data_IF_727271746603
#
_entry.id   IF_727271746603
#
_cell.length_a   1.000
_cell.length_b   1.000
_cell.length_c   1.000
_cell.angle_alpha   90.00
_cell.angle_beta   90.00
_cell.angle_gamma   90.00
#
_symmetry.space_group_name_H-M   'P 1'
#
loop_
_entity.id
_entity.type
_entity.pdbx_description
1 polymer ?
#
# COMPACT_ATOMS: atom_id res chain seq x y z
N UNK A 1 20.59 -13.76 5.98
CA UNK A 1 20.31 -12.31 6.75
C UNK A 1 18.85 -12.76 7.55
N UNK A 2 18.86 -12.02 8.71
CA UNK A 2 17.80 -12.02 9.52
C UNK A 2 16.47 -10.96 8.63
N UNK A 3 15.30 -11.35 8.70
CA UNK A 3 14.20 -11.01 8.01
C UNK A 3 14.04 -9.65 8.80
N UNK A 4 13.94 -8.39 7.82
CA UNK A 4 13.87 -7.06 8.24
C UNK A 4 12.89 -6.09 7.33
N UNK A 5 12.39 -5.19 8.13
CA UNK A 5 12.18 -4.13 7.61
C UNK A 5 12.96 -2.83 7.91
N UNK A 6 13.97 -2.20 5.82
CA UNK A 6 14.52 -1.13 6.39
C UNK A 6 14.30 -0.04 5.74
N UNK A 7 14.48 0.98 6.26
CA UNK A 7 13.61 2.41 6.58
C UNK A 7 15.18 3.43 6.00
N UNK A 8 14.69 4.11 5.09
CA UNK A 8 15.43 4.84 3.96
C UNK A 8 14.78 6.35 3.63
N UNK A 9 15.48 7.39 3.41
CA UNK A 9 14.75 8.47 2.68
C UNK A 9 15.53 8.91 2.12
N UNK A 10 14.52 9.30 0.02
CA UNK A 10 15.07 9.82 -0.57
C UNK A 10 14.16 11.21 -0.90
N UNK A 11 14.62 12.54 -0.89
CA UNK A 11 13.86 13.75 -1.29
C UNK A 11 13.10 13.93 0.00
N UNK A 12 11.56 13.81 -0.15
CA UNK A 12 10.83 14.12 0.96
C UNK A 12 9.90 12.55 0.50
N UNK A 13 10.67 11.28 0.26
CA UNK A 13 9.67 10.36 0.08
C UNK A 13 10.69 9.27 1.38
N UNK A 14 9.69 8.33 2.27
CA UNK A 14 9.99 7.33 2.82
C UNK A 14 9.97 5.89 2.53
N UNK A 15 11.39 5.26 2.03
CA UNK A 15 11.58 4.11 1.79
C UNK A 15 11.30 3.04 2.29
N UNK A 16 10.58 2.35 2.45
CA UNK A 16 10.27 1.03 3.35
C UNK A 16 10.52 -0.09 2.62
N UNK A 17 11.64 -0.74 2.54
CA UNK A 17 12.53 -1.98 2.16
C UNK A 17 11.63 -3.35 2.53
N UNK A 18 11.20 -4.00 2.57
CA UNK A 18 10.84 -5.80 2.37
C UNK A 18 12.30 -6.74 2.63
N UNK A 19 13.21 -7.12 3.25
CA UNK A 19 14.35 -7.80 3.26
C UNK A 19 14.81 -8.59 3.91
N UNK A 20 14.40 -9.92 3.00
CA UNK A 20 13.88 -11.47 3.37
C UNK A 20 14.56 -12.14 1.83
N UNK A 21 15.76 -12.05 1.31
CA UNK A 21 15.68 -12.22 0.13
C UNK A 21 15.87 -13.80 -0.02
N UNK A 22 16.77 -14.87 1.01
CA UNK A 22 16.67 -15.93 0.90
C UNK A 22 15.44 -16.71 1.20
N UNK A 23 14.43 -15.99 1.41
CA UNK A 23 12.60 -16.38 1.81
C UNK A 23 12.22 -15.71 0.69
N UNK A 24 12.45 -15.31 -0.90
CA UNK A 24 11.68 -13.79 -1.49
C UNK A 24 11.08 -13.17 -0.48
N UNK A 25 11.51 -12.38 0.03
CA UNK A 25 10.97 -11.39 1.58
C UNK A 25 9.97 -11.60 1.73
N UNK A 26 9.57 -13.37 2.26
CA UNK A 26 8.33 -13.83 3.28
C UNK A 26 8.59 -12.89 4.77
N UNK A 27 7.30 -12.69 5.39
CA UNK A 27 7.18 -11.39 6.10
C UNK A 27 7.15 -12.21 7.81
N UNK A 28 7.43 -11.53 8.67
CA UNK A 28 7.50 -11.88 9.90
C UNK A 28 6.92 -10.85 11.20
N UNK A 29 6.99 -11.19 12.18
CA UNK A 29 6.26 -10.65 12.96
C UNK A 29 7.07 -9.18 13.36
N UNK A 30 8.44 -9.41 12.82
CA UNK A 30 9.65 -8.42 13.59
C UNK A 30 9.45 -7.31 12.26
N UNK A 31 8.48 -7.90 11.01
CA UNK A 31 8.50 -6.56 10.09
C UNK A 31 7.24 -6.25 10.05
N UNK A 32 6.16 -6.58 10.94
CA UNK A 32 5.10 -5.81 10.73
C UNK A 32 5.01 -4.88 12.09
N UNK A 33 5.50 -4.92 13.24
CA UNK A 33 6.20 -4.32 14.27
C UNK A 33 6.99 -2.82 13.73
N UNK A 34 8.07 -3.32 12.76
CA UNK A 34 8.90 -2.15 12.58
C UNK A 34 7.66 -1.16 11.29
N UNK A 35 7.06 -1.94 10.55
CA UNK A 35 6.31 -1.00 9.32
C UNK A 35 5.20 -0.66 10.45
N UNK A 36 4.42 -0.87 11.50
CA UNK A 36 3.47 0.05 12.12
C UNK A 36 4.46 1.40 12.70
N UNK A 37 5.85 0.66 13.53
CA UNK A 37 6.72 2.39 13.60
C UNK A 37 7.19 3.32 12.70
N UNK A 38 7.86 2.51 11.35
CA UNK A 38 7.83 3.47 10.47
C UNK A 38 6.68 4.29 9.84
N UNK A 39 5.68 3.59 10.06
CA UNK A 39 4.39 4.67 9.16
C UNK A 39 3.94 6.38 10.28
N UNK A 40 3.93 5.84 11.40
CA UNK A 40 4.06 6.92 12.66
C UNK A 40 4.75 7.49 12.73
N UNK A 41 6.36 7.18 12.76
CA UNK A 41 7.20 8.32 12.06
C UNK A 41 7.15 8.92 10.90
N UNK A 42 6.92 8.17 9.97
CA UNK A 42 6.29 8.93 8.51
C UNK A 42 5.46 9.84 8.61
N UNK A 43 4.30 9.60 9.19
CA UNK A 43 2.83 10.26 9.91
C UNK A 43 3.33 11.84 10.48
N UNK A 44 3.88 11.59 11.46
CA UNK A 44 4.55 13.00 12.29
C UNK A 44 5.70 13.62 11.84
N UNK A 45 6.68 13.31 10.73
CA UNK A 45 7.70 13.77 10.18
C UNK A 45 7.16 14.80 9.17
N UNK A 46 7.20 15.91 9.43
CA UNK A 46 7.20 17.09 8.23
C UNK A 46 7.70 16.82 6.96
N UNK A 47 9.01 16.40 7.24
CA UNK A 47 9.50 16.20 5.89
C UNK A 47 9.62 15.40 5.21
N UNK A 48 8.59 14.42 5.40
CA UNK A 48 8.19 13.22 4.83
C UNK A 48 6.89 13.16 4.28
N UNK A 49 6.51 13.30 2.67
CA UNK A 49 5.58 13.61 2.12
C UNK A 49 4.58 12.52 1.72
N UNK A 50 5.48 11.35 1.54
CA UNK A 50 5.13 10.11 0.57
C UNK A 50 5.73 9.01 0.85
N UNK A 51 5.34 7.99 1.08
CA UNK A 51 6.12 6.97 1.41
C UNK A 51 6.16 5.41 0.33
N UNK A 52 7.09 4.85 -0.24
CA UNK A 52 7.08 3.69 -0.71
C UNK A 52 7.29 2.76 -0.38
N UNK A 53 6.90 1.59 -0.42
CA UNK A 53 7.00 0.41 -0.44
C UNK A 53 7.40 -0.66 -0.80
N UNK A 54 8.65 -1.19 -1.15
CA UNK A 54 9.07 -1.60 -1.77
C UNK A 54 9.93 -3.66 -1.42
N UNK A 55 10.34 -4.66 -2.24
CA UNK A 55 10.86 -5.47 -1.77
C UNK A 55 12.42 -5.61 -2.09
N UNK A 56 13.21 -6.03 -1.29
CA UNK A 56 14.68 -6.11 -1.94
C UNK A 56 14.47 -7.39 -3.03
N UNK A 57 15.65 -6.73 -4.15
CA UNK A 57 15.76 -7.31 -5.49
C UNK A 57 15.07 -7.61 -5.79
N UNK A 58 14.58 -8.73 -6.44
CA UNK A 58 13.62 -8.83 -8.16
C UNK A 58 11.98 -9.61 -7.48
N UNK A 59 11.99 -9.30 -5.82
CA UNK A 59 11.09 -9.75 -5.73
C UNK A 59 10.16 -9.24 -4.41
N UNK A 60 9.02 -8.82 -4.94
CA UNK A 60 8.09 -7.37 -3.86
C UNK A 60 8.01 -8.42 -2.74
N UNK A 61 7.52 -9.76 -2.33
CA UNK A 61 7.09 -10.28 -1.40
C UNK A 61 6.30 -11.45 -1.64
N UNK A 62 6.76 -12.76 -1.28
CA UNK A 62 6.34 -14.16 -0.93
C UNK A 62 5.06 -14.28 -0.40
N UNK A 63 4.81 -13.66 0.73
CA UNK A 63 3.82 -13.49 1.71
C UNK A 63 4.27 -14.09 2.81
N UNK A 64 3.37 -14.93 3.90
CA UNK A 64 3.87 -15.36 5.19
C UNK A 64 4.83 -16.51 5.03
N UNK A 65 5.65 -16.42 5.85
CA UNK A 65 6.56 -17.46 5.64
C UNK A 65 6.02 -19.22 6.47
N UNK A 66 6.01 -19.96 5.17
CA UNK A 66 5.16 -21.03 5.22
C UNK A 66 6.16 -22.32 6.57
N UNK A 67 7.46 -22.39 6.63
CA UNK A 67 8.17 -23.00 8.01
C UNK A 67 7.68 -22.52 9.14
N UNK A 68 7.33 -21.08 9.13
CA UNK A 68 6.96 -20.68 10.45
C UNK A 68 5.29 -21.36 10.41
N UNK A 69 4.44 -21.07 9.90
CA UNK A 69 3.37 -21.68 9.90
C UNK A 69 3.03 -23.01 10.36
N UNK A 70 3.93 -24.06 9.92
CA UNK A 70 4.16 -25.13 10.33
C UNK A 70 4.73 -25.54 11.50
N UNK A 71 5.47 -24.39 12.17
CA UNK A 71 5.55 -24.34 13.53
C UNK A 71 4.45 -23.98 14.11
N UNK A 72 3.93 -23.29 13.74
CA UNK A 72 3.03 -22.47 14.32
C UNK A 72 1.99 -23.50 14.84
N UNK A 73 1.18 -24.73 13.58
CA UNK A 73 0.26 -25.24 14.23
C UNK A 73 0.47 -26.73 15.24
N UNK A 74 2.18 -26.40 15.79
CA UNK A 74 2.15 -27.16 17.19
C UNK A 74 1.63 -26.36 18.18
N UNK A 75 1.61 -25.04 18.03
CA UNK A 75 1.20 -23.99 19.46
C UNK A 75 -0.46 -23.94 19.20
N UNK A 76 -1.00 -23.24 20.48
CA UNK A 76 -2.31 -22.87 20.69
C UNK A 76 -2.31 -21.72 20.06
N UNK A 77 -3.67 -22.24 18.78
CA UNK A 77 -3.91 -21.07 17.87
C UNK A 77 -3.94 -19.67 18.00
N UNK A 78 -4.09 -19.22 18.79
CA UNK A 78 -3.72 -17.88 19.49
C UNK A 78 -2.56 -17.29 19.04
N UNK A 79 -1.30 -18.19 18.78
CA UNK A 79 -0.11 -18.06 18.55
C UNK A 79 -0.20 -17.67 17.80
N UNK A 80 -0.84 -17.94 16.42
CA UNK A 80 -1.17 -17.27 14.87
C UNK A 80 -1.81 -16.33 14.95
N UNK A 81 -2.92 -16.37 15.64
CA UNK A 81 -3.82 -15.24 15.85
C UNK A 81 -3.35 -14.04 15.76
N UNK A 82 -2.55 -14.27 16.92
CA UNK A 82 -1.63 -12.88 17.84
C UNK A 82 -0.80 -12.32 16.07
N UNK A 83 -0.25 -13.27 15.56
CA UNK A 83 0.83 -13.03 13.82
C UNK A 83 -0.13 -12.34 13.35
N UNK A 84 -1.49 -13.00 12.97
CA UNK A 84 -2.47 -12.36 11.92
C UNK A 84 -2.32 -10.82 12.37
N UNK A 85 -2.60 -10.58 13.39
CA UNK A 85 -2.93 -9.46 14.57
C UNK A 85 -1.85 -8.76 14.04
N UNK A 86 -0.87 -8.63 14.02
CA UNK A 86 0.21 -7.41 13.57
C UNK A 86 0.26 -7.45 12.36
N UNK A 87 -0.13 -7.99 11.48
CA UNK A 87 -0.01 -7.81 10.11
C UNK A 87 -1.33 -6.74 9.53
N UNK A 88 -2.29 -7.39 10.15
CA UNK A 88 -3.71 -6.01 10.23
C UNK A 88 -3.28 -4.88 11.12
N UNK A 89 -2.39 -4.79 11.63
CA UNK A 89 -1.90 -3.61 12.43
C UNK A 89 -1.09 -2.77 11.57
N UNK A 90 -0.29 -3.45 10.56
CA UNK A 90 0.34 -2.84 9.52
C UNK A 90 -0.37 -2.12 8.34
N UNK A 91 -1.08 -3.37 7.71
CA UNK A 91 -2.26 -2.86 6.76
C UNK A 91 -3.15 -1.95 6.86
N UNK A 92 -3.64 -1.70 8.24
CA UNK A 92 -4.67 -0.67 8.99
C UNK A 92 -3.40 0.99 8.85
N UNK A 93 -2.63 0.43 9.46
CA UNK A 93 -1.39 1.82 9.55
C UNK A 93 -0.85 2.55 8.00
N UNK A 94 -1.03 1.37 7.32
CA UNK A 94 -0.89 2.14 5.11
C UNK A 94 -2.02 2.27 4.82
N UNK A 95 -3.41 1.78 5.09
CA UNK A 95 -4.61 2.52 4.84
C UNK A 95 -4.89 3.70 5.46
N UNK A 96 -5.10 3.96 6.78
CA UNK A 96 -5.08 4.87 7.55
C UNK A 96 -4.37 6.43 7.26
N UNK A 97 -2.79 6.13 6.87
CA UNK A 97 -1.59 7.01 6.83
C UNK A 97 -2.19 8.02 6.14
N UNK A 98 -1.73 9.45 6.71
CA UNK A 98 -1.97 10.70 6.30
C UNK A 98 -1.90 10.91 5.14
N UNK A 99 -0.56 10.69 3.99
CA UNK A 99 0.49 10.34 3.36
C UNK A 99 -0.16 9.56 2.70
N UNK A 100 0.52 9.84 0.95
CA UNK A 100 0.29 8.77 0.19
C UNK A 100 1.25 7.68 0.34
N UNK A 101 0.94 6.46 0.15
CA UNK A 101 1.55 5.09 0.48
C UNK A 101 1.41 4.31 -1.36
N UNK A 102 3.03 4.11 -1.86
CA UNK A 102 3.39 3.90 -2.98
C UNK A 102 3.37 2.19 -2.83
N UNK A 103 3.31 1.26 -3.72
CA UNK A 103 3.21 0.03 -3.18
C UNK A 103 4.19 -0.10 -5.03
N UNK A 104 5.61 -0.42 -4.63
CA UNK A 104 6.69 -0.63 -5.64
C UNK A 104 7.30 -2.18 -6.16
N UNK A 105 6.45 -2.62 -7.33
CA UNK A 105 6.21 -3.96 -6.87
C UNK A 105 7.35 -4.26 -8.20
N UNK A 106 8.02 -5.28 -7.73
CA UNK A 106 9.40 -6.19 -8.77
C UNK A 106 8.70 -8.07 -8.65
N UNK A 107 8.84 -8.54 -9.75
CA UNK A 107 8.65 -10.19 -9.81
C UNK A 107 6.97 -9.83 -9.19
N UNK A 108 7.05 -11.00 -7.76
CA UNK A 108 6.32 -11.34 -7.04
C UNK A 108 5.49 -10.96 -5.99
N UNK A 109 4.18 -10.84 -6.11
CA UNK A 109 3.69 -10.32 -4.83
C UNK A 109 2.63 -11.25 -4.35
N UNK A 110 2.90 -11.85 -3.58
CA UNK A 110 1.91 -13.28 -3.13
C UNK A 110 1.16 -13.50 -1.63
N UNK A 111 0.15 -13.92 -1.90
CA UNK A 111 -0.48 -13.69 -0.60
C UNK A 111 -0.88 -12.24 0.19
N UNK A 112 -0.05 -12.46 1.25
CA UNK A 112 -0.08 -11.37 2.54
C UNK A 112 0.83 -10.32 1.90
N UNK A 113 1.72 -10.61 1.17
CA UNK A 113 2.51 -9.44 -0.31
C UNK A 113 1.68 -8.87 -1.23
N UNK A 114 0.50 -9.46 -1.42
CA UNK A 114 -0.12 -9.30 -2.27
C UNK A 114 -1.79 -8.14 -2.08
N UNK A 115 -1.83 -8.41 -0.64
CA UNK A 115 -2.23 -7.65 0.30
C UNK A 115 -1.60 -6.62 1.38
N UNK A 116 -0.64 -6.83 1.10
CA UNK A 116 0.19 -5.12 1.42
C UNK A 116 0.13 -4.47 0.59
N UNK A 117 0.96 -4.71 -0.83
CA UNK A 117 0.06 -3.83 -2.07
C UNK A 117 -1.16 -3.69 -2.53
N UNK A 118 -1.70 -4.26 -2.04
CA UNK A 118 -3.41 -3.32 -1.99
C UNK A 118 -3.91 -2.84 -1.23
N UNK A 119 -3.15 -2.59 0.05
CA UNK A 119 -3.24 -1.77 0.75
C UNK A 119 -3.04 -0.67 1.20
N UNK A 120 -1.77 -0.23 -0.26
CA UNK A 120 -1.22 0.84 -0.30
C UNK A 120 -2.25 1.42 -1.59
N UNK A 121 -2.12 2.92 -1.26
CA UNK A 121 -3.26 3.93 -2.18
C UNK A 121 -2.67 3.78 -3.43
N UNK A 122 -1.70 3.30 -4.28
CA UNK A 122 -1.08 3.13 -5.73
C UNK A 122 -0.06 2.38 -5.89
N UNK A 123 -0.31 1.72 -6.54
CA UNK A 123 0.73 0.40 -6.86
C UNK A 123 1.41 0.80 -8.61
N UNK A 124 2.77 0.76 -8.61
CA UNK A 124 3.78 0.81 -9.32
C UNK A 124 4.36 -0.83 -9.79
N UNK A 125 4.17 -1.55 -10.91
CA UNK A 125 4.55 -2.61 -10.82
C UNK A 125 5.33 -3.10 -12.07
N UNK A 126 6.16 -3.75 -12.11
CA UNK A 126 6.83 -4.52 -13.55
C UNK A 126 5.80 -5.12 -14.38
N UNK A 127 6.20 -4.73 -15.81
CA UNK A 127 5.60 -5.66 -16.77
C UNK A 127 5.75 -6.99 -16.63
N UNK A 128 6.66 -7.69 -16.06
CA UNK A 128 6.46 -9.12 -15.53
C UNK A 128 6.11 -9.78 -14.36
N UNK A 129 5.66 -8.34 -13.47
CA UNK A 129 5.37 -8.98 -11.96
C UNK A 129 4.15 -9.67 -11.98
N UNK A 130 4.14 -10.96 -11.22
CA UNK A 130 2.76 -11.70 -11.24
C UNK A 130 2.37 -11.44 -9.95
N UNK A 131 1.21 -11.35 -9.67
CA UNK A 131 0.17 -11.37 -8.59
C UNK A 131 -0.24 -12.73 -8.04
N UNK A 132 -0.68 -13.21 -6.89
CA UNK A 132 -1.21 -14.66 -6.67
C UNK A 132 -1.93 -14.61 -5.42
N UNK A 133 -3.52 -15.13 -5.20
CA UNK A 133 -3.89 -14.91 -3.70
C UNK A 133 -3.84 -17.13 -3.37
N UNK A 134 -2.21 -17.53 -3.48
CA UNK A 134 -2.16 -18.59 -3.27
C UNK A 134 -2.85 -19.72 -2.15
N UNK A 135 -3.48 -18.73 -1.12
CA UNK A 135 -3.70 -19.51 -0.18
C UNK A 135 -4.72 -20.80 0.10
N UNK A 136 -5.61 -20.47 -1.19
CA UNK A 136 -6.48 -22.05 -1.50
C UNK A 136 -5.74 -23.53 -1.90
N UNK A 137 -4.14 -23.04 -1.87
CA UNK A 137 -3.04 -24.34 -2.55
C UNK A 137 -2.63 -24.58 -1.62
N UNK A 138 -2.57 -23.99 -0.28
CA UNK A 138 -2.32 -24.71 1.18
C UNK A 138 -3.21 -24.78 1.58
N UNK A 139 -4.43 -24.90 1.65
CA UNK A 139 -5.68 -25.11 2.18
C UNK A 139 -5.76 -24.01 2.95
N UNK A 140 -5.49 -22.74 3.23
CA UNK A 140 -5.54 -21.64 3.70
C UNK A 140 -6.86 -20.94 3.49
N UNK A 141 -7.11 -19.71 4.34
CA UNK A 141 -8.24 -18.47 3.83
C UNK A 141 -7.40 -17.42 3.67
N UNK A 142 -7.64 -16.06 2.51
CA UNK A 142 -6.55 -15.03 2.80
C UNK A 142 -6.64 -14.33 4.37
N UNK A 143 -5.79 -13.60 4.44
CA UNK A 143 -5.61 -12.71 5.71
C UNK A 143 -4.91 -11.60 5.19
N UNK A 144 -4.62 -10.31 5.63
CA UNK A 144 -4.58 -8.99 5.37
C UNK A 144 -4.98 -8.34 4.96
N UNK A 145 -6.35 -8.66 4.78
CA UNK A 145 -7.29 -7.52 4.00
C UNK A 145 -7.92 -7.97 2.52
N UNK A 146 -6.99 -9.08 2.14
CA UNK A 146 -7.04 -8.89 0.31
C UNK A 146 -8.15 -9.31 0.02
N UNK A 147 -9.09 -10.47 0.25
CA UNK A 147 -10.49 -10.55 -0.05
C UNK A 147 -11.29 -9.32 0.20
N UNK A 148 -11.25 -8.93 1.37
CA UNK A 148 -11.80 -6.97 0.98
C UNK A 148 -10.88 -6.31 -0.03
N UNK A 149 -10.06 -5.90 -0.52
CA UNK A 149 -9.67 -4.80 -0.93
C UNK A 149 -10.10 -5.26 -2.72
N UNK A 150 -9.55 -6.56 -2.57
CA UNK A 150 -10.33 -7.18 -4.04
C UNK A 150 -11.54 -7.14 -4.53
N UNK A 151 -12.65 -7.11 -3.62
CA UNK A 151 -13.75 -7.49 -3.42
C UNK A 151 -14.10 -5.52 -3.91
N UNK A 152 -13.98 -4.68 -3.08
CA UNK A 152 -13.70 -3.68 -3.93
C UNK A 152 -12.83 -2.98 -5.18
N UNK A 153 -12.61 -3.44 -5.39
CA UNK A 153 -11.72 -3.07 -7.23
C UNK A 153 -12.33 -3.53 -7.96
N UNK A 154 -12.52 -5.28 -7.75
CA UNK A 154 -13.03 -6.26 -8.84
C UNK A 154 -14.22 -6.49 -9.20
N UNK A 155 -14.95 -7.01 -9.89
CA UNK A 155 -15.68 -7.70 -9.97
C UNK A 155 -16.07 -9.17 -9.36
N UNK A 156 -17.02 -9.39 -8.04
CA UNK A 156 -17.07 -10.76 -7.06
C UNK A 156 -16.51 -11.89 -8.39
N UNK A 157 -16.83 -12.02 -9.30
CA UNK A 157 -16.60 -13.46 -9.93
C UNK A 157 -14.97 -13.50 -9.76
N UNK A 158 -14.31 -12.51 -10.37
CA UNK A 158 -12.80 -12.47 -10.88
C UNK A 158 -12.51 -12.31 -9.64
N UNK A 159 -12.59 -11.55 -8.46
CA UNK A 159 -12.10 -11.88 -6.97
C UNK A 159 -12.39 -13.55 -6.84
N UNK A 160 -13.21 -14.31 -7.07
CA UNK A 160 -13.71 -15.58 -6.62
C UNK A 160 -12.64 -16.55 -7.34
N UNK A 161 -12.72 -16.44 -8.29
CA UNK A 161 -11.57 -16.94 -9.45
C UNK A 161 -10.12 -16.68 -8.84
N UNK A 162 -9.70 -15.57 -8.61
CA UNK A 162 -8.09 -15.38 -8.14
C UNK A 162 -8.08 -16.06 -6.47
N UNK A 163 -9.17 -15.80 -5.62
CA UNK A 163 -9.05 -16.60 -4.59
C UNK A 163 -9.30 -18.37 -4.46
N UNK A 164 -10.06 -18.55 -5.27
CA UNK A 164 -10.72 -19.84 -5.36
C UNK A 164 -9.28 -21.33 -5.88
N UNK A 165 -9.10 -20.10 -6.61
CA UNK A 165 -7.66 -21.26 -7.84
C UNK A 165 -6.87 -21.06 -7.69
N UNK A 166 -6.39 -19.75 -7.05
CA UNK A 166 -5.40 -19.48 -6.19
C UNK A 166 -4.28 -19.17 -7.71
N UNK A 167 -4.51 -19.37 -9.11
CA UNK A 167 -4.24 -18.74 -9.99
C UNK A 167 -3.12 -17.74 -10.26
N UNK A 168 -2.20 -17.17 -11.06
CA UNK A 168 -1.26 -16.22 -11.00
C UNK A 168 -1.68 -15.30 -12.09
N UNK A 169 -2.13 -13.69 -11.82
CA UNK A 169 -2.44 -12.62 -12.65
C UNK A 169 -1.27 -11.77 -12.87
N UNK A 170 -1.02 -10.97 -13.73
CA UNK A 170 0.30 -10.37 -14.28
C UNK A 170 -0.12 -9.05 -14.08
N UNK A 171 0.73 -8.25 -13.79
CA UNK A 171 0.68 -6.79 -13.69
C UNK A 171 -0.42 -6.00 -14.82
N UNK A 172 -0.04 -6.78 -16.31
CA UNK A 172 -0.68 -6.15 -16.85
C UNK A 172 -2.40 -6.26 -16.83
N UNK A 173 -2.67 -7.25 -16.71
CA UNK A 173 -4.05 -7.76 -16.67
C UNK A 173 -4.80 -6.68 -15.27
N UNK A 174 -3.57 -6.23 -14.49
CA UNK A 174 -4.55 -5.80 -12.92
C UNK A 174 -4.44 -4.52 -13.13
N UNK A 175 -3.35 -4.03 -14.28
CA UNK A 175 -3.44 -2.56 -14.68
C UNK A 175 -4.64 -2.40 -15.89
N UNK A 176 -5.08 -2.99 -16.58
CA UNK A 176 -6.37 -3.15 -17.77
C UNK A 176 -7.82 -2.91 -16.49
N UNK A 177 -7.51 -3.72 -15.46
CA UNK A 177 -8.83 -3.81 -14.51
C UNK A 177 -8.49 -2.56 -13.68
N UNK A 178 -7.52 -1.81 -13.47
CA UNK A 178 -7.43 -0.48 -12.44
C UNK A 178 -6.60 -0.84 -11.53
N UNK A 179 -6.54 -1.69 -11.00
CA UNK A 179 -5.72 -1.92 -9.90
C UNK A 179 -4.20 -1.68 -9.74
N UNK A 180 -3.66 -1.80 -10.52
CA UNK A 180 -2.07 -1.06 -10.93
C UNK A 180 -2.38 0.23 -11.48
N UNK A 181 -1.32 1.18 -10.96
CA UNK A 181 -1.92 2.38 -11.23
C UNK A 181 -0.60 2.55 -12.96
N UNK A 182 0.33 2.17 -12.57
CA UNK A 182 1.44 2.12 -13.82
C UNK A 182 1.97 1.41 -13.91
N UNK A 183 2.73 0.85 -15.06
CA UNK A 183 3.70 -0.61 -15.70
C UNK A 183 4.89 0.67 -16.11
N UNK A 184 5.89 -0.28 -15.51
CA UNK A 184 7.45 0.05 -16.29
C UNK A 184 8.31 -1.01 -16.61
N UNK A 185 9.63 -0.93 -16.76
CA UNK A 185 10.31 -1.93 -17.46
C UNK A 185 11.10 -2.89 -16.13
N UNK A 186 11.04 -4.32 -16.11
CA UNK A 186 11.24 -4.95 -15.30
C UNK A 186 13.21 -4.00 -14.46
N UNK A 187 13.44 -4.41 -13.20
CA UNK A 187 14.34 -3.39 -12.29
C UNK A 187 13.66 -1.64 -12.25
N UNK A 188 12.80 -1.22 -12.83
CA UNK A 188 12.75 -0.19 -12.50
C UNK A 188 11.06 0.36 -11.85
N UNK A 189 10.61 -0.69 -10.99
CA UNK A 189 9.27 0.00 -10.07
C UNK A 189 9.92 0.51 -8.84
N UNK A 190 11.08 0.84 -8.33
CA UNK A 190 11.29 1.52 -7.36
C UNK A 190 11.21 2.53 -7.99
N UNK A 191 12.18 2.89 -9.40
CA UNK A 191 12.75 4.28 -9.81
C UNK A 191 11.16 5.29 -9.91
N UNK A 192 10.20 4.27 -10.47
CA UNK A 192 8.92 4.94 -11.57
C UNK A 192 8.30 5.38 -10.49
N UNK A 193 8.38 4.56 -9.40
CA UNK A 193 7.33 4.55 -7.64
C UNK A 193 7.81 6.04 -7.12
N UNK A 194 9.52 6.74 -7.42
CA UNK A 194 10.26 7.67 -6.59
C UNK A 194 9.54 9.05 -7.77
N UNK A 195 9.97 8.74 -9.18
CA UNK A 195 9.42 9.58 -9.62
C UNK A 195 7.88 10.37 -9.57
N UNK A 196 7.22 9.56 -9.23
CA UNK A 196 5.85 9.60 -9.09
C UNK A 196 5.85 9.87 -7.41
N UNK A 197 6.08 9.73 -6.31
CA UNK A 197 6.18 10.30 -5.03
C UNK A 197 6.57 11.66 -5.24
N UNK A 198 7.55 12.29 -5.75
CA UNK A 198 8.12 13.46 -6.11
C UNK A 198 6.80 14.13 -6.64
N UNK A 199 6.04 14.08 -7.52
CA UNK A 199 5.02 14.11 -7.76
C UNK A 199 4.03 14.68 -6.80
N UNK A 200 4.08 13.73 -6.32
CA UNK A 200 3.01 13.62 -4.93
C UNK A 200 3.25 14.82 -3.95
N UNK A 201 4.35 14.31 -3.70
CA UNK A 201 4.74 15.43 -2.38
C UNK A 201 4.79 16.66 -3.01
N UNK A 202 4.74 17.23 -4.16
CA UNK A 202 4.79 18.57 -4.69
C UNK A 202 3.33 19.29 -4.42
N UNK A 203 2.53 18.41 -4.00
CA UNK A 203 0.72 18.78 -3.65
C UNK A 203 0.71 19.12 -2.10
N UNK A 204 -0.33 20.21 -2.42
CA UNK A 204 -0.05 20.30 -0.88
C UNK A 204 -0.83 19.21 0.46
N UNK A 205 -0.32 18.80 0.96
CA UNK A 205 -0.26 17.58 2.10
C UNK A 205 -1.45 17.71 2.77
N UNK A 206 -2.21 18.52 3.29
CA UNK A 206 -3.68 19.29 3.80
C UNK A 206 -4.70 18.32 2.74
N UNK A 207 -4.48 18.37 1.71
CA UNK A 207 -5.19 18.33 0.66
C UNK A 207 -5.24 16.41 0.50
N UNK A 208 -4.02 16.24 0.15
CA UNK A 208 -3.75 14.68 0.08
C UNK A 208 -4.47 13.80 1.25
N UNK A 209 -3.87 14.23 2.21
CA UNK A 209 -5.03 13.74 3.48
C UNK A 209 -6.37 13.67 3.38
N UNK A 210 -6.77 14.60 3.13
CA UNK A 210 -8.03 14.96 3.00
C UNK A 210 -8.96 13.79 1.97
N UNK A 211 -8.19 14.07 0.57
CA UNK A 211 -8.30 12.85 -0.97
C UNK A 211 -8.54 11.17 -0.37
N UNK A 212 -7.45 11.08 0.61
CA UNK A 212 -7.08 9.44 1.02
C UNK A 212 -8.45 9.27 1.97
N UNK A 213 -8.97 10.10 3.08
CA UNK A 213 -9.72 10.39 4.12
C UNK A 213 -11.17 9.50 3.00
N UNK A 214 -12.16 11.08 2.27
CA UNK A 214 -13.05 10.76 1.12
C UNK A 214 -13.07 9.70 0.62
N UNK A 215 -11.71 8.96 -0.20
CA UNK A 215 -12.23 7.74 -0.73
C UNK A 215 -12.26 6.59 -0.18
N UNK A 216 -11.82 6.45 1.46
CA UNK A 216 -11.75 5.27 1.94
C UNK A 216 -12.71 5.21 2.46
N UNK A 217 -14.15 6.37 3.14
CA UNK A 217 -14.96 6.34 3.09
C UNK A 217 -16.17 6.10 2.45
N UNK A 218 -15.93 6.44 1.22
CA UNK A 218 -16.90 6.37 0.05
C UNK A 218 -17.85 5.62 0.52
N UNK A 219 -16.99 3.69 0.40
CA UNK A 219 -17.29 3.18 0.40
C UNK A 219 -18.69 2.56 1.72
N UNK A 220 -18.55 3.49 2.74
CA UNK A 220 -19.03 2.99 4.07
C UNK A 220 -20.32 4.29 3.99
N UNK A 221 -20.23 5.11 3.20
CA UNK A 221 -20.97 6.24 3.45
C UNK A 221 -22.42 6.15 2.48
N UNK A 222 -23.64 6.88 2.78
CA UNK A 222 -24.56 6.93 1.72
C UNK A 222 -24.11 8.33 1.04
N UNK A 223 -24.74 8.78 -0.09
CA UNK A 223 -24.38 9.71 -0.89
C UNK A 223 -24.52 11.01 0.01
N UNK A 224 -25.48 11.46 0.70
CA UNK A 224 -25.81 12.37 1.53
C UNK A 224 -25.11 12.55 2.25
N UNK A 225 -24.72 11.62 3.02
CA UNK A 225 -23.53 11.72 4.02
C UNK A 225 -22.12 12.21 3.44
N UNK A 226 -21.76 11.38 2.52
CA UNK A 226 -20.32 11.54 1.48
C UNK A 226 -20.02 13.13 1.03
N UNK A 227 -21.17 13.28 0.61
CA UNK A 227 -21.71 15.08 -0.29
C UNK A 227 -21.20 15.98 1.10
N UNK A 228 -21.76 15.43 2.47
CA UNK A 228 -21.37 16.75 3.66
C UNK A 228 -19.83 16.49 4.09
N UNK A 229 -19.63 15.22 3.73
CA UNK A 229 -17.87 15.20 4.10
C UNK A 229 -17.04 15.46 3.34
N UNK A 230 -17.49 16.27 1.96
CA UNK A 230 -16.71 16.03 0.91
C UNK A 230 -17.04 17.82 0.75
N UNK A 231 -17.87 18.66 1.57
CA UNK A 231 -18.48 19.85 1.55
C UNK A 231 -17.25 20.47 3.23
N UNK A 232 -17.22 19.53 3.55
CA UNK A 232 -16.43 20.24 5.62
C UNK A 232 -14.87 19.89 5.10
N UNK A 233 -14.10 18.98 3.94
CA UNK A 233 -13.26 18.93 3.74
C UNK A 233 -12.95 19.97 2.38
N UNK A 234 -13.86 20.48 1.84
CA UNK A 234 -13.18 21.13 1.03
C UNK A 234 -13.28 22.78 1.78
N UNK A 235 -13.91 22.96 2.41
CA UNK A 235 -14.16 24.19 3.43
C UNK A 235 -12.71 24.18 4.03
N UNK A 236 -12.83 23.24 4.93
CA UNK A 236 -11.29 23.15 5.87
C UNK A 236 -10.05 23.87 4.64
N UNK A 237 -9.91 22.79 3.50
CA UNK A 237 -8.95 23.15 2.78
C UNK A 237 -8.97 24.90 1.64
N UNK A 238 -9.92 25.18 1.77
CA UNK A 238 -10.23 26.25 1.12
C UNK A 238 -9.53 27.42 2.28
N UNK A 239 -9.70 27.61 3.54
CA UNK A 239 -9.68 28.45 4.75
C UNK A 239 -8.11 27.70 4.91
N UNK A 240 -7.53 26.76 4.73
CA UNK A 240 -5.88 26.58 4.86
C UNK A 240 -4.83 27.11 4.57
N UNK A 241 -3.90 27.88 4.44
CA UNK A 241 -2.76 28.52 3.82
C UNK A 241 -2.97 28.19 2.57
N UNK A 242 -2.39 26.70 2.57
CA UNK A 242 -2.00 25.97 1.09
C UNK A 242 -2.90 26.55 0.41
N UNK A 243 -4.68 26.58 0.44
CA UNK A 243 -5.56 26.99 -0.39
C UNK A 243 -5.50 28.36 -1.03
N UNK A 244 -4.85 29.04 0.08
CA UNK A 244 -4.56 30.75 -0.58
C UNK A 244 -3.63 30.05 -1.41
N UNK A 245 -2.51 29.71 -1.39
CA UNK A 245 -1.23 29.17 -1.84
C UNK A 245 -1.46 28.88 -3.37
N UNK A 246 -2.34 27.61 -3.18
CA UNK A 246 -2.63 27.63 -4.63
C UNK A 246 -3.48 27.94 -5.37
N UNK A 247 -4.53 28.58 -5.02
CA UNK A 247 -5.30 29.68 -5.88
C UNK A 247 -4.41 30.93 -6.21
N UNK A 248 -3.92 31.65 -5.55
CA UNK A 248 -2.83 32.54 -5.77
C UNK A 248 -2.08 32.04 -7.40
N UNK A 249 -1.23 30.75 -7.17
CA UNK A 249 0.19 30.50 -7.93
C UNK A 249 -1.41 29.99 -9.25
N UNK A 250 -2.43 29.54 -9.44
CA UNK A 250 -3.03 29.02 -10.41
C UNK A 250 -3.58 30.54 -11.32
N UNK A 251 -3.92 31.47 -10.51
CA UNK A 251 -4.88 32.76 -11.45
C UNK A 251 -3.15 33.51 -11.49
N UNK A 252 -1.98 33.57 -10.98
CA UNK A 252 -0.94 34.14 -11.51
C UNK A 252 -0.36 33.04 -13.07
N UNK A 253 -0.69 31.54 -13.20
CA UNK A 253 0.27 30.81 -13.78
C UNK A 253 1.34 30.81 -13.04
N UNK A 254 2.12 29.98 -11.78
CA UNK A 254 3.14 30.32 -10.98
C UNK A 254 2.49 28.41 -11.01
N UNK A 255 3.96 28.24 -10.22
CA UNK A 255 4.10 26.80 -9.71
C UNK A 255 3.82 26.92 -8.02
N UNK A 256 3.06 26.38 -7.16
CA UNK A 256 2.97 26.55 -6.06
C UNK A 256 4.02 26.00 -5.13
N UNK A 257 4.55 26.46 -4.14
CA UNK A 257 5.32 25.81 -3.46
C UNK A 257 4.67 25.97 -1.72
N UNK A 258 3.96 24.30 -1.25
CA UNK A 258 2.99 23.85 -0.14
C UNK A 258 4.21 23.71 0.68
N UNK A 259 3.60 24.51 1.94
CA UNK A 259 3.59 23.86 3.72
C UNK A 259 3.46 22.98 4.11
#
# INVERSE_FOLDING_TARGET
>A
MAAELRSTVEGRTMVLTISNPEHRNALGPEMYAAGVEALNIAETNPDVRCVVLTGEGETFCAGGNLQRLQANRQHPPEVQARSIEGLHNWIEAIATCPKPVIASVEGAAAGAGFSLALACDLIVAARNAVFVMAYSSVALSPDGGGSWSLAQALPRQLVNELLMSGERIGAQRLHELGVVNRLCDAGQALGTALEWSEKLAARAPNVMTSIKELVSEAGAHDLSTHLAAERDHFVKNLHHPNGGIGIAAFLNKQVPRYE
#
